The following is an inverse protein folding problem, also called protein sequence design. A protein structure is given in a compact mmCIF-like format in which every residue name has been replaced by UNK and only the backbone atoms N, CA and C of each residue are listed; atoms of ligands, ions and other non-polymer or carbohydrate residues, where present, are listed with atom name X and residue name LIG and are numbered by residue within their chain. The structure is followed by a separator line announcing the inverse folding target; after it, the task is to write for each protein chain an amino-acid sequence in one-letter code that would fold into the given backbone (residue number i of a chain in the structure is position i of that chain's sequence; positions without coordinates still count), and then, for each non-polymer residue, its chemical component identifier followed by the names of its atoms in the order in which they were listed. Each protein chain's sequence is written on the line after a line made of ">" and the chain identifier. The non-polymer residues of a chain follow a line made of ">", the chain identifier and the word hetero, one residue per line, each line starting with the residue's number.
data_IF_664945173326
#
_entry.id   IF_664945173326
#
_cell.length_a   1.000
_cell.length_b   1.000
_cell.length_c   1.000
_cell.angle_alpha   90.00
_cell.angle_beta   90.00
_cell.angle_gamma   90.00
#
_symmetry.space_group_name_H-M   'P 1'
#
loop_
_entity.id
_entity.type
_entity.pdbx_description
1 polymer ?
#
# COMPACT_ATOMS: atom_id res chain seq x y z
N UNK A 1 -28.68 -9.22 4.10
CA UNK A 1 -27.33 -8.94 4.21
C UNK A 1 -26.54 -9.61 5.00
N UNK A 2 -25.88 -10.70 3.94
CA UNK A 2 -25.19 -12.63 3.77
C UNK A 2 -24.07 -11.92 2.74
N UNK A 3 -23.52 -11.49 2.60
CA UNK A 3 -22.50 -11.68 1.45
C UNK A 3 -21.14 -10.97 1.56
N UNK A 4 -20.66 -11.05 2.43
CA UNK A 4 -19.67 -10.25 3.09
C UNK A 4 -18.17 -11.58 3.45
N UNK A 5 -19.15 -12.53 3.81
CA UNK A 5 -18.08 -14.19 4.20
C UNK A 5 -17.64 -15.01 3.23
N UNK A 6 -17.74 -14.48 1.84
CA UNK A 6 -17.29 -15.72 0.81
C UNK A 6 -15.81 -15.09 0.15
N UNK A 7 -15.36 -13.83 0.09
CA UNK A 7 -14.36 -12.85 -0.34
C UNK A 7 -13.33 -13.32 0.19
N UNK A 8 -12.72 -14.61 1.88
CA UNK A 8 -11.81 -14.84 1.80
C UNK A 8 -11.50 -16.37 1.65
N UNK A 9 -10.94 -16.64 0.44
CA UNK A 9 -10.42 -17.90 0.14
C UNK A 9 -9.16 -18.69 0.70
N UNK A 10 -9.31 -19.71 2.11
CA UNK A 10 -8.23 -20.06 1.58
C UNK A 10 -7.34 -21.32 0.81
N UNK A 11 -5.96 -21.57 0.97
CA UNK A 11 -5.88 -22.54 0.47
C UNK A 11 -6.43 -23.85 0.92
N UNK A 12 -6.64 -24.55 0.01
CA UNK A 12 -7.31 -25.95 0.69
C UNK A 12 -6.26 -27.40 0.19
N UNK A 13 -5.16 -26.80 -0.80
CA UNK A 13 -4.60 -27.54 -1.55
C UNK A 13 -3.29 -27.46 -1.14
N UNK A 14 -2.73 -28.50 -0.78
CA UNK A 14 -0.56 -28.81 -0.44
C UNK A 14 0.19 -28.37 -1.06
N UNK A 15 0.65 -26.84 -1.22
CA UNK A 15 1.25 -26.74 -1.98
C UNK A 15 2.97 -26.59 -2.03
N UNK A 16 2.81 -27.51 -0.71
CA UNK A 16 4.57 -27.77 -0.47
C UNK A 16 5.54 -28.79 -1.31
N UNK A 17 5.25 -29.41 -2.63
CA UNK A 17 5.69 -30.10 -3.82
C UNK A 17 5.97 -29.03 -4.55
N UNK A 18 5.77 -28.20 -4.47
CA UNK A 18 5.93 -26.86 -5.83
C UNK A 18 7.73 -26.51 -5.78
N UNK A 19 8.36 -26.69 -6.70
CA UNK A 19 9.75 -26.38 -6.39
C UNK A 19 9.87 -25.02 -6.34
N UNK A 20 9.10 -24.07 -6.34
CA UNK A 20 8.77 -22.31 -6.21
C UNK A 20 8.46 -22.42 -4.53
N UNK A 21 7.94 -23.26 -3.64
CA UNK A 21 7.80 -23.57 -2.37
C UNK A 21 8.49 -23.11 -1.59
N UNK A 22 8.17 -22.57 -0.39
CA UNK A 22 8.95 -21.53 0.64
C UNK A 22 8.10 -21.43 1.77
N UNK A 23 8.73 -21.40 3.07
CA UNK A 23 7.74 -21.36 4.09
C UNK A 23 7.62 -19.29 4.29
N UNK A 24 8.21 -18.74 4.06
CA UNK A 24 7.91 -17.05 3.54
C UNK A 24 6.68 -16.78 2.77
N UNK A 25 7.19 -17.54 1.62
CA UNK A 25 5.86 -18.05 0.24
C UNK A 25 5.11 -18.42 0.48
N UNK A 26 4.75 -19.04 1.74
CA UNK A 26 3.51 -19.81 1.89
C UNK A 26 1.87 -18.93 1.82
N UNK A 27 0.99 -19.17 1.37
CA UNK A 27 -0.28 -17.90 1.68
C UNK A 27 -0.51 -18.12 2.99
N UNK A 28 -0.59 -16.95 3.48
CA UNK A 28 -1.24 -16.33 4.67
C UNK A 28 -2.56 -16.81 5.02
N UNK A 29 -2.45 -17.53 6.10
CA UNK A 29 -3.77 -17.98 6.49
C UNK A 29 -5.06 -16.97 7.32
N UNK A 30 -5.84 -16.97 6.84
CA UNK A 30 -7.05 -15.86 7.33
C UNK A 30 -6.47 -15.66 9.34
N UNK A 31 -6.06 -16.31 9.89
CA UNK A 31 -5.38 -16.07 11.09
C UNK A 31 -4.28 -15.09 11.37
N UNK A 32 -3.74 -15.55 10.65
CA UNK A 32 -2.53 -14.57 10.56
C UNK A 32 -2.26 -13.14 9.91
N UNK A 33 -3.42 -12.98 9.35
CA UNK A 33 -3.82 -11.53 9.13
C UNK A 33 -4.12 -10.39 9.99
N UNK A 34 -3.06 -9.55 10.16
CA UNK A 34 -2.93 -9.03 11.64
C UNK A 34 -3.36 -7.46 11.39
N UNK A 35 -2.74 -7.06 10.11
CA UNK A 35 -2.72 -5.87 9.01
C UNK A 35 -4.43 -5.05 9.31
N UNK A 36 -4.54 -4.46 9.98
CA UNK A 36 -6.06 -3.58 9.91
C UNK A 36 -6.16 -2.73 9.01
N UNK A 37 -6.44 -2.00 8.78
CA UNK A 37 -6.93 -0.81 7.21
C UNK A 37 -6.20 0.45 8.02
N UNK A 38 -5.71 0.70 9.06
CA UNK A 38 -4.86 0.95 9.82
C UNK A 38 -3.50 0.92 9.34
N UNK A 39 -3.04 -0.25 9.55
CA UNK A 39 -1.84 -0.62 9.41
C UNK A 39 -1.54 -0.49 7.64
N UNK A 40 -2.95 -0.60 7.01
CA UNK A 40 -2.30 -0.45 5.58
C UNK A 40 -2.55 1.08 5.12
N UNK A 41 -3.42 2.21 6.01
CA UNK A 41 -3.02 3.93 5.69
C UNK A 41 -1.77 4.37 6.55
N UNK A 42 -1.34 3.59 7.35
CA UNK A 42 0.18 3.91 7.57
C UNK A 42 1.41 4.01 7.00
N UNK A 43 1.22 2.10 5.78
CA UNK A 43 2.17 1.93 5.05
C UNK A 43 1.96 2.87 3.49
N UNK A 44 0.49 3.42 3.55
CA UNK A 44 0.48 3.96 2.55
C UNK A 44 0.89 5.35 2.63
N UNK A 45 0.97 6.36 3.64
CA UNK A 45 1.31 7.39 3.96
C UNK A 45 2.78 7.11 3.94
N UNK A 46 3.89 6.27 4.47
CA UNK A 46 5.46 5.71 4.10
C UNK A 46 5.73 5.17 3.10
N UNK A 47 4.99 5.43 2.11
CA UNK A 47 5.79 4.82 0.68
C UNK A 47 5.14 6.74 -0.22
N UNK A 48 4.37 6.98 0.61
CA UNK A 48 3.94 8.55 -0.16
C UNK A 48 5.04 9.60 0.22
N UNK A 49 5.44 9.78 1.16
CA UNK A 49 6.45 10.47 1.76
C UNK A 49 7.83 9.85 2.02
N UNK A 50 8.07 10.34 0.52
CA UNK A 50 10.07 9.48 -0.20
C UNK A 50 10.49 10.65 -0.71
N UNK A 51 12.19 10.33 -0.62
CA UNK A 51 12.76 12.02 -0.64
C UNK A 51 12.37 12.49 -2.30
N UNK A 52 12.19 11.59 -3.22
CA UNK A 52 11.68 12.62 -4.70
C UNK A 52 10.23 13.01 -4.51
N UNK A 53 9.51 12.76 -3.54
CA UNK A 53 8.27 13.49 -3.03
C UNK A 53 8.83 15.17 -2.65
N UNK A 54 9.53 15.27 -2.00
CA UNK A 54 10.38 16.08 -1.76
C UNK A 54 11.35 17.15 -2.74
N UNK A 55 11.63 16.61 -3.68
CA UNK A 55 12.30 17.53 -4.75
C UNK A 55 11.56 17.45 -5.92
N UNK A 56 10.11 16.39 -5.59
CA UNK A 56 8.92 16.95 -6.65
C UNK A 56 8.31 18.58 -6.14
N UNK A 57 8.44 18.77 -5.12
CA UNK A 57 8.01 19.73 -3.99
C UNK A 57 8.79 21.21 -4.12
N UNK A 58 10.02 20.84 -3.77
CA UNK A 58 11.05 22.06 -4.08
C UNK A 58 11.08 22.52 -5.43
N UNK A 59 10.90 21.37 -6.08
CA UNK A 59 11.14 21.87 -8.01
C UNK A 59 9.55 22.52 -8.85
N UNK A 60 8.76 22.64 -7.80
CA UNK A 60 7.21 23.08 -7.94
C UNK A 60 7.24 24.25 -7.14
N UNK A 61 8.14 24.49 -6.07
CA UNK A 61 8.31 25.60 -5.04
C UNK A 61 8.87 26.35 -6.17
N UNK A 62 10.00 26.07 -6.87
CA UNK A 62 11.85 26.64 -7.17
C UNK A 62 10.64 27.70 -8.59
N UNK A 63 9.59 27.17 -9.25
CA UNK A 63 8.92 27.40 -10.42
C UNK A 63 8.00 28.05 -9.99
N UNK A 64 7.48 28.89 -8.81
CA UNK A 64 6.81 29.75 -8.34
C UNK A 64 5.00 29.43 -7.48
N UNK A 65 5.15 28.28 -7.52
CA UNK A 65 4.01 27.75 -6.45
C UNK A 65 4.36 27.75 -5.08
N UNK A 66 2.91 27.99 -4.52
CA UNK A 66 3.16 28.49 -3.14
C UNK A 66 3.81 26.90 -1.96
N UNK A 67 4.61 27.19 -1.31
CA UNK A 67 4.66 25.00 -0.43
C UNK A 67 3.26 24.67 -0.31
N UNK A 68 2.38 25.39 0.04
CA UNK A 68 0.75 24.34 0.43
C UNK A 68 0.53 24.06 -0.82
N UNK A 69 0.52 25.01 -1.97
CA UNK A 69 -0.53 24.27 -2.98
C UNK A 69 0.42 23.01 -3.76
N UNK A 70 1.80 23.55 -3.49
CA UNK A 70 2.65 21.81 -3.97
C UNK A 70 2.71 20.85 -3.01
N UNK A 71 2.46 20.95 -1.40
CA UNK A 71 1.81 19.82 -0.96
C UNK A 71 0.72 18.92 -1.29
N UNK A 72 -0.47 19.83 -1.33
CA UNK A 72 -1.78 19.84 -1.92
C UNK A 72 -1.82 18.63 -3.21
N UNK A 73 -1.29 19.55 -4.59
CA UNK A 73 -0.55 18.80 -5.65
C UNK A 73 -0.11 17.39 -5.67
N UNK A 74 0.84 16.99 -4.98
CA UNK A 74 1.72 15.90 -4.82
C UNK A 74 0.76 14.82 -3.60
N UNK A 75 -0.12 15.37 -2.92
CA UNK A 75 -0.77 14.62 -2.03
C UNK A 75 -2.29 13.90 -3.09
N UNK A 76 -2.55 14.48 -3.80
CA UNK A 76 -3.73 14.69 -4.96
C UNK A 76 -3.15 13.61 -5.56
N UNK A 77 -1.66 13.89 -6.07
CA UNK A 77 -0.90 12.49 -7.13
C UNK A 77 -0.83 11.20 -6.64
N UNK A 78 -0.38 11.27 -5.33
CA UNK A 78 -0.13 10.01 -4.58
C UNK A 78 -1.66 9.11 -4.19
N UNK A 79 -2.78 10.33 -3.78
CA UNK A 79 -3.95 9.73 -3.82
C UNK A 79 -4.43 8.97 -5.06
N UNK A 80 -4.45 9.36 -6.47
CA UNK A 80 -4.79 9.05 -7.29
C UNK A 80 -4.50 7.73 -7.62
N UNK A 81 -3.14 7.59 -7.30
CA UNK A 81 -1.86 6.54 -8.17
C UNK A 81 -2.07 5.16 -7.02
N UNK A 82 -2.09 5.57 -6.08
CA UNK A 82 -2.45 4.59 -5.17
C UNK A 82 -3.41 4.27 -4.68
#
# INVERSE_FOLDING_TARGET
>A
MQRASQDFVELREDVSNSPLWNSDLAPTSIAQRTWTVYNIAALWIGMSVVISTYLLAASLIAQGMLWWQALLTILLGNAIVL
#
